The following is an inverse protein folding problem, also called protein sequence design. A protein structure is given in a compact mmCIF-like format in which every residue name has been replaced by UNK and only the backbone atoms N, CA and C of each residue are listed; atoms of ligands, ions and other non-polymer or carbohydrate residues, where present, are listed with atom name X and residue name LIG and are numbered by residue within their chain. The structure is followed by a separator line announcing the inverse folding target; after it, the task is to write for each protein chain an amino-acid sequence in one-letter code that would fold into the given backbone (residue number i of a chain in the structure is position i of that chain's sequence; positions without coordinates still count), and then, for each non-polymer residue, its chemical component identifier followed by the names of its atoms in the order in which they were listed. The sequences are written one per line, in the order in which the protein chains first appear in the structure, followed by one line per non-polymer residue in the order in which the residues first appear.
data_IF_457904259054
#
_entry.id   IF_457904259054
#
_cell.length_a   1.000
_cell.length_b   1.000
_cell.length_c   1.000
_cell.angle_alpha   90.00
_cell.angle_beta   90.00
_cell.angle_gamma   90.00
#
_symmetry.space_group_name_H-M   'P 1'
#
loop_
_entity.id
_entity.type
_entity.pdbx_description
1 polymer ?
#
# COMPACT_ATOMS: atom_id res chain seq x y z
N UNK A 1 5.41 -7.86 -6.84
CA UNK A 1 4.77 -9.14 -6.10
C UNK A 1 5.62 -10.03 -5.48
N UNK A 2 7.07 -10.01 -5.90
CA UNK A 2 7.93 -11.36 -5.34
C UNK A 2 8.60 -10.51 -3.47
N UNK A 3 7.98 -9.73 -3.22
CA UNK A 3 8.30 -9.33 -1.96
C UNK A 3 7.78 -9.89 -0.37
N UNK A 4 6.57 -10.24 -0.59
CA UNK A 4 5.39 -10.60 0.05
C UNK A 4 4.70 -11.71 0.04
N UNK A 5 4.65 -12.10 -0.83
CA UNK A 5 3.81 -12.91 -1.43
C UNK A 5 4.67 -14.95 -1.53
N UNK A 6 5.91 -14.75 -1.53
CA UNK A 6 7.37 -16.03 -1.93
C UNK A 6 7.70 -15.52 -0.08
N UNK A 7 7.53 -14.64 1.25
CA UNK A 7 7.98 -14.98 2.45
C UNK A 7 7.60 -15.26 3.39
N UNK A 8 5.96 -14.65 3.11
CA UNK A 8 5.48 -14.60 4.22
C UNK A 8 4.47 -16.09 4.18
N UNK A 9 4.62 -17.30 5.33
CA UNK A 9 3.71 -18.09 5.31
C UNK A 9 2.98 -17.83 7.15
N UNK A 10 1.43 -17.47 6.59
CA UNK A 10 0.64 -17.64 7.78
C UNK A 10 0.52 -18.86 8.74
N UNK A 11 0.65 -18.27 10.08
CA UNK A 11 0.21 -19.17 10.81
C UNK A 11 -1.09 -19.01 11.94
N UNK A 12 -2.04 -18.45 11.62
CA UNK A 12 -3.29 -17.74 12.21
C UNK A 12 -3.76 -17.23 11.69
N UNK A 13 -5.41 -17.31 11.23
CA UNK A 13 -6.14 -15.87 10.12
C UNK A 13 -6.15 -14.62 10.89
N UNK A 14 -5.71 -14.65 12.34
CA UNK A 14 -5.14 -13.39 12.84
C UNK A 14 -3.95 -12.49 12.41
N UNK A 15 -2.87 -13.53 12.21
CA UNK A 15 -1.84 -13.53 11.41
C UNK A 15 -1.75 -12.92 10.20
N UNK A 16 -2.51 -13.46 9.64
CA UNK A 16 -3.32 -13.17 8.07
C UNK A 16 -4.03 -12.01 8.27
N UNK A 17 -4.47 -11.52 8.97
CA UNK A 17 -5.43 -10.50 8.96
C UNK A 17 -4.58 -9.40 9.25
N UNK A 18 -3.45 -9.31 10.06
CA UNK A 18 -2.44 -8.68 10.53
C UNK A 18 -1.63 -8.30 9.11
N UNK A 19 -1.17 -9.61 8.40
CA UNK A 19 -0.53 -9.07 7.54
C UNK A 19 -1.15 -8.37 6.15
N UNK A 20 -2.42 -8.89 5.63
CA UNK A 20 -3.05 -8.04 5.13
C UNK A 20 -3.25 -6.48 5.57
N UNK A 21 -3.21 -6.28 6.28
CA UNK A 21 -3.41 -4.79 6.71
C UNK A 21 -1.98 -4.32 6.33
N UNK A 22 -1.04 -4.46 6.68
CA UNK A 22 0.49 -3.80 6.95
C UNK A 22 0.90 -3.86 4.94
N UNK A 23 -0.16 -5.01 4.22
CA UNK A 23 0.68 -4.95 3.07
C UNK A 23 -0.14 -3.91 2.58
N UNK A 24 -1.93 -4.14 2.39
CA UNK A 24 -2.07 -2.36 2.34
C UNK A 24 -1.77 -1.59 2.74
N UNK A 25 -1.49 -0.88 4.05
CA UNK A 25 -1.07 0.02 4.54
C UNK A 25 0.52 0.23 3.32
N UNK A 26 1.29 -0.57 2.90
CA UNK A 26 2.58 -0.58 2.64
C UNK A 26 2.32 0.11 1.04
N UNK A 27 1.61 -0.26 0.43
CA UNK A 27 1.27 -0.53 -1.10
C UNK A 27 0.25 1.09 -1.61
N UNK A 28 -0.63 1.63 -0.09
CA UNK A 28 -1.42 2.71 0.01
C UNK A 28 -0.87 3.97 0.19
N UNK A 29 -0.11 3.75 1.16
CA UNK A 29 0.72 5.19 1.82
C UNK A 29 2.30 4.79 2.09
N UNK A 30 2.74 4.14 1.52
CA UNK A 30 4.55 4.13 1.63
C UNK A 30 5.31 4.04 0.15
N UNK A 31 4.74 3.03 -0.61
CA UNK A 31 5.61 2.33 -1.87
C UNK A 31 5.22 3.64 -2.84
N UNK A 32 6.11 4.31 -3.55
CA UNK A 32 5.67 5.12 -5.04
C UNK A 32 5.27 3.90 -6.19
N UNK A 33 4.40 4.16 -6.90
CA UNK A 33 4.43 3.76 -8.60
C UNK A 33 4.21 4.51 -9.54
N UNK A 34 4.98 3.97 -10.35
CA UNK A 34 5.52 4.41 -11.97
C UNK A 34 4.19 5.08 -12.87
N UNK A 35 3.04 4.20 -12.58
CA UNK A 35 1.68 4.20 -13.54
C UNK A 35 1.09 5.48 -12.81
N UNK A 36 1.44 5.98 -11.59
CA UNK A 36 0.42 7.11 -11.27
C UNK A 36 1.61 8.47 -10.96
N UNK A 37 2.88 8.45 -11.50
CA UNK A 37 3.71 9.62 -11.65
C UNK A 37 4.82 9.49 -10.45
N UNK A 38 4.56 8.33 -9.63
CA UNK A 38 5.45 8.33 -8.73
C UNK A 38 5.24 8.10 -7.35
N UNK A 39 3.50 8.38 -7.03
CA UNK A 39 3.19 8.65 -6.06
C UNK A 39 3.01 7.81 -5.55
N UNK A 40 2.42 7.75 -4.29
CA UNK A 40 1.27 6.62 -3.80
C UNK A 40 0.00 6.83 -3.80
N UNK A 41 -0.79 5.64 -3.86
CA UNK A 41 -2.06 5.94 -4.13
C UNK A 41 -2.88 6.56 -3.36
N UNK A 42 -2.67 6.74 -1.90
CA UNK A 42 -3.08 8.19 -1.44
C UNK A 42 -2.75 9.40 -1.22
N UNK A 43 -1.11 10.40 -1.70
CA UNK A 43 -1.08 10.94 -2.09
C UNK A 43 -1.96 11.12 -3.47
N UNK A 44 -2.03 10.03 -4.37
CA UNK A 44 -3.03 10.42 -5.94
C UNK A 44 -4.56 10.61 -5.56
N UNK A 45 -4.60 10.42 -4.62
CA UNK A 45 -5.81 10.60 -3.98
C UNK A 45 -6.17 11.97 -3.37
N UNK A 46 -5.01 12.19 -2.90
CA UNK A 46 -5.22 13.57 -2.35
C UNK A 46 -5.24 14.89 -2.98
N UNK A 47 -4.23 14.70 -4.27
CA UNK A 47 -4.10 15.61 -5.02
C UNK A 47 -5.02 15.47 -6.27
N UNK A 48 -6.04 14.38 -6.54
CA UNK A 48 -7.02 14.90 -7.45
C UNK A 48 -8.45 15.42 -6.25
N UNK A 49 -8.70 14.74 -5.22
CA UNK A 49 -9.69 15.52 -4.60
C UNK A 49 -9.35 16.75 -3.61
N UNK A 50 -8.27 17.11 -3.32
CA UNK A 50 -7.97 18.50 -2.07
C UNK A 50 -6.36 19.04 -3.20
N UNK A 51 -6.80 19.31 -4.46
CA UNK A 51 -5.77 19.62 -5.12
C UNK A 51 -5.45 21.25 -4.04
N UNK A 52 -5.59 22.07 -3.62
CA UNK A 52 -5.56 23.34 -2.56
C UNK A 52 -4.24 22.85 -1.44
N UNK A 53 -4.46 21.67 -1.27
CA UNK A 53 -4.12 21.24 -0.14
C UNK A 53 -2.28 20.71 0.07
N UNK A 54 -1.83 20.99 -1.01
CA UNK A 54 -0.25 20.57 -1.37
C UNK A 54 0.37 21.30 -1.83
#
# INVERSE_FOLDING_TARGET
MELWHDKTRFNSSAHRKTELKRFLNYYNGVRPHKGIGGLTPEEKLIEYFYPEKL
#
